data_IF_534167773912
#
_entry.id   IF_534167773912
#
_cell.length_a   1.000
_cell.length_b   1.000
_cell.length_c   1.000
_cell.angle_alpha   90.00
_cell.angle_beta   90.00
_cell.angle_gamma   90.00
#
_symmetry.space_group_name_H-M   'P 1'
#
loop_
_entity.id
_entity.type
_entity.pdbx_description
1 polymer ?
#
# COMPACT_ATOMS: atom_id res chain seq x y z
N UNK A 1 -32.89 -0.81 -14.37
CA UNK A 1 -32.63 0.55 -14.01
C UNK A 1 -31.34 0.47 -13.25
N UNK A 2 -30.54 1.22 -14.00
CA UNK A 2 -29.32 1.30 -13.62
C UNK A 2 -29.17 2.40 -12.70
N UNK A 3 -28.97 1.93 -10.97
CA UNK A 3 -28.38 3.19 -10.17
C UNK A 3 -27.24 3.77 -10.88
N UNK A 4 -27.20 5.00 -10.95
CA UNK A 4 -25.78 6.00 -11.35
C UNK A 4 -25.17 5.83 -9.56
N UNK A 5 -24.14 5.14 -9.55
CA UNK A 5 -23.05 5.41 -8.45
C UNK A 5 -22.89 7.10 -8.12
N UNK A 6 -23.31 7.55 -7.10
CA UNK A 6 -23.22 8.77 -6.89
C UNK A 6 -21.63 9.15 -6.79
N UNK A 7 -21.05 9.78 -7.06
CA UNK A 7 -19.43 10.12 -7.14
C UNK A 7 -20.04 10.81 -5.87
N UNK A 8 -19.04 9.32 -5.00
CA UNK A 8 -18.38 10.78 -3.15
C UNK A 8 -17.70 12.37 -3.73
N UNK A 9 -18.66 13.10 -3.72
CA UNK A 9 -17.55 14.41 -3.19
C UNK A 9 -17.50 14.46 -2.02
N UNK A 10 -16.17 14.26 -1.63
CA UNK A 10 -15.20 14.45 0.06
C UNK A 10 -15.38 15.47 -0.31
N UNK A 11 -16.49 16.15 0.73
CA UNK A 11 -16.30 17.76 0.71
C UNK A 11 -14.87 17.89 1.50
N UNK A 12 -13.89 19.33 1.23
CA UNK A 12 -12.70 19.50 1.58
C UNK A 12 -12.28 19.13 3.15
N UNK A 13 -12.25 17.57 3.44
CA UNK A 13 -12.02 17.35 4.81
C UNK A 13 -10.73 18.12 4.60
N UNK A 14 -10.77 19.29 5.41
CA UNK A 14 -9.62 20.36 5.92
C UNK A 14 -8.75 19.21 7.47
N UNK A 15 -8.01 17.91 6.85
CA UNK A 15 -7.14 17.21 7.47
C UNK A 15 -6.00 17.83 8.01
N UNK A 16 -6.21 19.22 9.17
CA UNK A 16 -5.07 19.84 9.43
C UNK A 16 -3.37 19.43 9.16
N UNK A 17 -2.90 19.84 8.43
CA UNK A 17 -1.19 19.50 7.94
C UNK A 17 -1.11 19.75 6.52
N UNK A 18 -2.36 20.22 5.71
CA UNK A 18 -1.89 20.72 4.09
C UNK A 18 -0.73 22.16 3.87
N UNK A 19 -0.10 21.84 2.52
CA UNK A 19 0.23 23.42 2.09
C UNK A 19 -0.95 23.56 1.52
N UNK A 20 -1.38 24.98 2.00
CA UNK A 20 -2.97 25.33 1.11
C UNK A 20 -3.04 26.04 0.22
N UNK A 21 -1.55 26.05 -0.02
CA UNK A 21 -1.00 26.47 -1.28
C UNK A 21 -1.38 26.02 -2.57
N UNK A 22 -1.64 24.70 -2.36
CA UNK A 22 -1.69 23.33 -3.25
C UNK A 22 -3.58 22.81 -2.87
N UNK A 23 -3.88 23.03 -3.95
CA UNK A 23 -5.65 22.80 -3.86
C UNK A 23 -6.03 21.52 -5.22
N UNK A 24 -6.56 20.66 -4.34
CA UNK A 24 -6.96 19.47 -5.22
C UNK A 24 -8.59 19.70 -6.01
N UNK A 25 -8.71 19.92 -7.08
CA UNK A 25 -9.62 20.21 -7.64
C UNK A 25 -10.64 19.32 -8.27
N UNK A 26 -10.03 17.86 -8.19
CA UNK A 26 -10.85 16.34 -9.01
C UNK A 26 -10.46 15.33 -8.51
N UNK A 27 -10.84 14.67 -8.01
CA UNK A 27 -10.20 12.76 -7.83
C UNK A 27 -11.30 12.07 -8.98
N UNK A 28 -10.01 11.25 -8.71
CA UNK A 28 -10.97 10.08 -10.08
C UNK A 28 -9.97 8.79 -9.71
N UNK A 29 -9.85 7.38 -9.79
CA UNK A 29 -9.35 6.01 -9.42
C UNK A 29 -7.61 6.05 -9.50
N UNK A 30 -7.39 5.88 -8.46
CA UNK A 30 -5.77 6.13 -8.22
C UNK A 30 -5.04 7.65 -8.65
N UNK A 31 -5.95 8.75 -8.90
CA UNK A 31 -5.10 9.78 -9.15
C UNK A 31 -5.96 11.09 -9.01
N UNK A 32 -5.45 12.42 -8.92
CA UNK A 32 -6.45 13.36 -8.93
C UNK A 32 -5.48 15.07 -9.61
N UNK A 33 -6.45 15.85 -10.03
CA UNK A 33 -5.97 16.88 -10.45
C UNK A 33 -5.99 18.32 -9.04
N UNK A 34 -4.54 19.04 -8.88
CA UNK A 34 -4.35 19.64 -8.11
C UNK A 34 -4.04 21.05 -8.85
N UNK A 35 -4.44 22.06 -7.94
CA UNK A 35 -3.70 23.50 -8.54
C UNK A 35 -2.71 23.90 -7.69
N UNK A 36 -1.57 23.96 -8.01
CA UNK A 36 -0.48 25.29 -6.73
C UNK A 36 -0.74 26.58 -7.94
N UNK A 37 -0.95 27.18 -6.17
CA UNK A 37 -1.12 28.67 -6.66
C UNK A 37 -0.58 29.95 -5.18
N UNK A 38 0.90 30.25 -5.29
CA UNK A 38 1.32 31.30 -4.31
C UNK A 38 1.83 32.66 -5.23
N UNK A 39 1.90 33.52 -3.75
CA UNK A 39 2.80 34.69 -4.98
C UNK A 39 4.21 34.37 -5.00
N UNK A 40 4.90 34.84 -6.03
CA UNK A 40 6.32 34.69 -5.76
C UNK A 40 6.70 35.91 -5.13
N UNK A 41 8.10 34.91 -4.16
CA UNK A 41 8.54 35.54 -2.68
C UNK A 41 9.96 36.47 -3.27
N UNK A 42 10.17 36.60 -4.81
CA UNK A 42 10.92 37.66 -4.54
C UNK A 42 10.71 37.44 -6.79
N UNK A 43 11.66 38.62 -7.63
CA UNK A 43 11.45 38.24 -8.58
C UNK A 43 11.81 37.47 -9.42
N UNK A 44 11.19 36.17 -10.67
CA UNK A 44 11.56 34.80 -11.03
C UNK A 44 11.85 34.99 -12.20
N UNK A 45 13.03 34.91 -12.76
CA UNK A 45 13.63 34.59 -14.30
C UNK A 45 13.74 33.16 -14.33
N UNK A 46 12.62 32.78 -14.60
CA UNK A 46 12.91 30.68 -15.20
C UNK A 46 12.28 30.54 -13.69
N UNK A 47 11.47 29.74 -13.80
CA UNK A 47 10.56 29.02 -12.34
C UNK A 47 11.43 27.90 -11.86
N UNK A 48 11.85 27.25 -10.65
CA UNK A 48 12.15 25.98 -10.21
C UNK A 48 11.01 25.71 -8.60
N UNK A 49 9.91 25.08 -8.65
CA UNK A 49 9.07 24.60 -7.87
C UNK A 49 9.14 23.58 -7.56
N UNK A 50 9.68 22.99 -6.25
CA UNK A 50 9.75 21.90 -5.32
C UNK A 50 8.74 21.22 -5.03
N UNK A 51 7.89 20.32 -5.26
CA UNK A 51 6.79 19.26 -4.30
C UNK A 51 7.05 18.22 -3.58
N UNK A 52 7.26 18.35 -2.26
CA UNK A 52 7.15 16.81 -1.29
C UNK A 52 5.74 16.60 -0.87
N UNK A 53 6.19 15.45 -1.11
CA UNK A 53 4.33 14.38 -1.18
C UNK A 53 4.79 13.85 0.57
N UNK A 54 3.60 13.70 1.38
CA UNK A 54 3.30 12.82 2.53
C UNK A 54 3.40 11.30 2.39
N UNK A 55 3.32 10.70 0.83
CA UNK A 55 2.81 9.50 0.41
C UNK A 55 3.33 9.39 -1.29
N UNK A 56 3.68 8.11 -1.60
CA UNK A 56 4.41 7.70 -3.06
C UNK A 56 3.35 8.17 -3.94
N UNK A 57 4.32 9.08 -4.56
CA UNK A 57 3.61 9.55 -5.83
C UNK A 57 4.31 8.68 -7.02
N UNK A 58 3.35 8.24 -8.19
CA UNK A 58 4.18 7.44 -9.26
C UNK A 58 4.93 7.78 -10.00
N UNK A 59 3.46 9.17 -10.14
CA UNK A 59 3.91 10.12 -11.75
C UNK A 59 3.05 11.57 -11.22
N UNK A 60 3.70 12.63 -11.33
CA UNK A 60 2.74 13.90 -11.79
C UNK A 60 3.35 14.28 -13.23
N UNK A 61 2.38 14.88 -13.64
CA UNK A 61 1.99 15.37 -15.36
C UNK A 61 1.81 17.12 -14.81
N UNK A 62 2.23 17.51 -15.46
CA UNK A 62 1.86 19.08 -16.23
C UNK A 62 0.93 19.66 -17.92
N UNK A 63 0.21 20.76 -17.53
CA UNK A 63 -0.07 21.39 -18.57
C UNK A 63 1.26 22.55 -19.31
N UNK A 64 2.28 22.82 -18.70
CA UNK A 64 2.52 23.67 -19.06
C UNK A 64 4.06 23.35 -18.01
N UNK A 65 5.18 23.29 -18.51
CA UNK A 65 6.72 23.35 -17.89
C UNK A 65 6.84 22.06 -18.25
N UNK A 66 8.35 21.57 -17.53
CA UNK A 66 8.74 20.13 -17.16
C UNK A 66 8.70 19.89 -15.67
N UNK A 67 9.12 18.84 -16.04
CA UNK A 67 8.67 17.63 -14.31
C UNK A 67 9.79 16.72 -14.09
N UNK A 68 10.59 16.72 -13.02
CA UNK A 68 11.67 15.76 -13.02
C UNK A 68 11.33 14.88 -11.43
N UNK A 69 11.32 13.59 -11.43
CA UNK A 69 10.95 12.91 -10.40
C UNK A 69 12.15 12.89 -10.10
N UNK A 70 12.55 13.25 -8.53
CA UNK A 70 13.88 13.55 -7.85
C UNK A 70 13.80 11.78 -7.24
N UNK A 71 12.78 11.55 -6.50
CA UNK A 71 12.18 10.36 -5.81
C UNK A 71 10.47 10.10 -5.72
N UNK A 72 10.30 9.00 -5.15
CA UNK A 72 8.72 8.36 -4.96
C UNK A 72 8.49 9.96 -4.51
N UNK A 73 8.51 10.77 -3.74
CA UNK A 73 7.89 11.87 -2.77
C UNK A 73 8.04 13.03 -3.33
N UNK A 74 9.49 13.46 -3.69
CA UNK A 74 9.88 14.39 -4.20
C UNK A 74 10.26 15.10 -6.04
N UNK A 75 9.11 16.21 -6.35
CA UNK A 75 8.96 16.65 -7.42
C UNK A 75 9.39 18.27 -8.13
N UNK A 76 10.20 17.75 -8.66
CA UNK A 76 10.69 18.94 -9.55
C UNK A 76 10.19 19.29 -10.54
N UNK A 77 9.27 21.19 -10.56
CA UNK A 77 8.49 21.50 -11.84
C UNK A 77 9.87 23.15 -12.86
N UNK A 78 9.92 22.90 -13.45
CA UNK A 78 10.71 24.05 -14.09
C UNK A 78 9.91 24.60 -15.19
N UNK A 79 9.74 26.08 -14.97
CA UNK A 79 9.11 26.75 -16.71
C UNK A 79 10.64 27.74 -16.50
N UNK A 80 11.58 27.50 -17.80
CA UNK A 80 12.69 28.48 -17.93
C UNK A 80 12.32 29.82 -18.24
N UNK A 81 10.97 29.67 -19.21
CA UNK A 81 9.91 30.85 -20.15
C UNK A 81 9.46 31.84 -18.45
N UNK A 82 9.26 31.28 -17.74
CA UNK A 82 8.43 32.28 -16.82
C UNK A 82 9.26 33.60 -16.44
N UNK A 83 8.45 34.72 -16.17
CA UNK A 83 9.11 35.91 -15.81
C UNK A 83 8.09 36.20 -14.96
N UNK A 84 8.38 36.39 -13.20
CA UNK A 84 7.15 37.26 -12.18
C UNK A 84 7.68 37.99 -11.73
N UNK A 85 7.55 39.18 -11.47
CA UNK A 85 7.97 40.21 -10.22
C UNK A 85 7.00 39.33 -9.29
N UNK A 86 8.45 39.92 -8.02
CA UNK A 86 7.65 40.19 -6.71
C UNK A 86 6.40 40.30 -5.90
N UNK A 87 5.91 39.26 -5.47
CA UNK A 87 4.47 39.48 -5.22
C UNK A 87 3.22 39.14 -6.27
N UNK A 88 3.60 38.88 -7.19
CA UNK A 88 2.48 38.68 -8.24
C UNK A 88 2.59 36.82 -8.37
N UNK A 89 1.23 36.73 -8.48
CA UNK A 89 0.69 35.53 -8.59
C UNK A 89 1.65 34.19 -9.56
N UNK A 90 2.06 32.55 -8.99
CA UNK A 90 2.60 31.88 -9.93
C UNK A 90 1.24 30.89 -9.31
N UNK A 91 0.75 29.86 -11.09
CA UNK A 91 0.07 29.13 -10.66
C UNK A 91 0.14 27.80 -11.69
N UNK A 92 -0.19 26.60 -11.68
CA UNK A 92 -0.03 25.55 -11.88
C UNK A 92 -0.85 24.82 -12.07
N UNK A 93 -1.44 23.51 -12.78
CA UNK A 93 -2.47 22.57 -12.60
C UNK A 93 -1.27 21.34 -12.88
N UNK A 94 -1.31 20.86 -11.60
CA UNK A 94 -0.46 18.99 -12.04
C UNK A 94 -1.74 18.41 -11.49
N UNK A 95 -1.11 17.07 -12.37
CA UNK A 95 -1.96 16.08 -12.17
C UNK A 95 -1.17 15.05 -11.61
N UNK A 96 -1.19 14.07 -10.56
CA UNK A 96 -0.77 13.30 -9.56
C UNK A 96 -1.52 11.88 -9.92
N UNK A 97 -0.79 11.19 -9.90
CA UNK A 97 -1.05 9.46 -10.08
C UNK A 97 -0.09 8.67 -9.02
N UNK A 98 -1.46 7.70 -7.81
CA UNK A 98 -0.71 7.04 -7.09
C UNK A 98 -1.28 5.95 -6.98
N UNK A 99 -0.81 5.19 -5.89
CA UNK A 99 -1.58 3.67 -5.57
C UNK A 99 -1.52 3.86 -3.82
N UNK A 100 -2.84 3.08 -3.39
CA UNK A 100 -3.43 3.27 -2.32
C UNK A 100 -3.49 4.45 -1.43
N UNK A 101 -2.61 4.90 -1.14
CA UNK A 101 -2.52 6.23 -0.23
C UNK A 101 -2.65 7.45 -1.14
N UNK A 102 -3.53 8.24 -0.80
CA UNK A 102 -4.11 9.66 -1.06
C UNK A 102 -2.62 10.37 -0.64
N UNK A 103 -1.70 10.76 -1.39
CA UNK A 103 -0.68 11.88 -1.56
C UNK A 103 -1.60 13.52 -1.37
N UNK A 104 -0.58 13.67 0.27
CA UNK A 104 -0.80 15.44 -0.19
C UNK A 104 0.45 16.00 0.25
N UNK A 105 0.80 17.28 -0.96
CA UNK A 105 1.68 17.82 -0.48
C UNK A 105 2.02 18.73 0.98
N UNK A 106 3.07 18.34 1.40
CA UNK A 106 3.76 18.74 2.44
C UNK A 106 4.68 19.76 2.53
N UNK A 107 5.44 20.07 1.59
CA UNK A 107 6.34 20.55 1.56
C UNK A 107 6.64 21.54 0.63
N UNK A 108 6.72 22.67 -0.27
CA UNK A 108 6.74 23.41 -1.37
C UNK A 108 7.94 24.40 -1.10
N UNK A 109 8.98 24.76 -2.08
CA UNK A 109 9.92 25.55 -2.02
C UNK A 109 10.01 26.22 -3.76
N UNK A 110 9.67 27.59 -4.14
CA UNK A 110 9.71 27.94 -4.79
C UNK A 110 11.09 28.80 -4.96
N UNK A 111 11.73 28.80 -6.15
CA UNK A 111 13.32 29.21 -6.70
C UNK A 111 14.13 29.23 -5.13
N UNK A 112 14.51 28.40 -4.76
CA UNK A 112 14.96 28.17 -2.70
C UNK A 112 14.09 29.13 -1.77
N UNK A 113 12.87 29.48 -2.18
CA UNK A 113 12.30 29.92 -0.98
C UNK A 113 11.43 28.39 -0.47
N UNK A 114 11.27 28.96 0.92
CA UNK A 114 10.25 28.15 1.20
C UNK A 114 8.87 28.79 1.24
N UNK A 115 8.21 28.26 0.68
CA UNK A 115 6.45 28.72 0.67
C UNK A 115 5.69 28.17 2.17
N UNK A 116 6.10 26.41 2.11
CA UNK A 116 5.22 25.72 3.18
C UNK A 116 5.91 24.54 3.36
N UNK A 117 5.72 24.47 4.71
CA UNK A 117 6.68 23.04 5.24
C UNK A 117 5.21 23.02 6.34
N UNK A 118 4.83 21.48 6.34
CA UNK A 118 3.80 21.02 7.35
C UNK A 118 4.85 19.71 8.16
N UNK A 119 5.27 20.04 9.20
CA UNK A 119 5.76 19.15 10.05
C UNK A 119 4.24 18.15 11.01
N UNK A 120 3.54 18.34 10.61
CA UNK A 120 2.26 18.05 11.80
C UNK A 120 2.18 16.43 11.02
N UNK A 121 2.04 15.75 9.62
CA UNK A 121 1.88 14.98 9.14
C UNK A 121 3.81 14.06 8.71
N UNK A 122 3.82 13.41 9.62
CA UNK A 122 5.04 12.69 9.55
C UNK A 122 4.70 11.39 8.76
N UNK A 123 5.46 11.22 7.42
CA UNK A 123 5.65 10.36 5.85
C UNK A 123 5.49 8.95 6.99
N UNK A 124 4.56 8.05 6.78
CA UNK A 124 5.02 7.07 7.23
C UNK A 124 5.97 6.67 7.23
N UNK A 125 6.84 5.56 8.40
CA UNK A 125 7.97 5.25 8.30
C UNK A 125 8.41 4.29 7.31
N UNK A 126 9.50 4.14 6.76
CA UNK A 126 9.44 3.44 5.31
C UNK A 126 9.00 1.86 5.88
N UNK A 127 8.02 1.05 5.45
CA UNK A 127 7.85 -0.27 5.85
C UNK A 127 9.35 -0.68 6.19
N UNK A 128 9.59 -0.90 7.51
CA UNK A 128 11.00 -2.02 7.83
C UNK A 128 10.41 -2.95 7.19
N UNK A 129 11.43 -3.25 5.94
CA UNK A 129 11.98 -4.59 5.31
C UNK A 129 12.37 -5.45 6.45
N UNK A 130 11.60 -6.52 6.33
CA UNK A 130 12.23 -7.63 7.79
C UNK A 130 12.97 -8.60 7.01
N UNK A 131 12.57 -8.52 5.47
CA UNK A 131 13.64 -9.27 4.39
C UNK A 131 14.77 -8.70 3.53
N UNK A 132 15.94 -7.83 4.53
CA UNK A 132 17.09 -7.78 4.29
C UNK A 132 17.57 -8.74 3.23
N UNK A 133 18.80 -7.72 2.52
CA UNK A 133 19.72 -8.33 1.75
C UNK A 133 20.48 -9.10 2.83
N UNK A 134 21.07 -10.23 2.65
CA UNK A 134 22.15 -10.85 3.48
C UNK A 134 23.54 -10.50 2.91
N UNK A 135 23.82 -10.49 1.45
CA UNK A 135 24.71 -9.85 0.26
C UNK A 135 25.31 -10.85 -0.44
N UNK A 136 24.47 -12.02 0.09
CA UNK A 136 24.66 -13.12 -1.37
C UNK A 136 24.10 -12.88 -2.70
N UNK A 137 25.23 -13.49 -3.67
CA UNK A 137 25.61 -13.03 -5.06
C UNK A 137 25.96 -14.79 -5.48
N UNK A 138 25.00 -14.85 -7.39
CA UNK A 138 24.37 -13.94 -7.73
C UNK A 138 22.77 -13.70 -6.86
N UNK A 139 22.57 -15.04 -6.53
CA UNK A 139 21.34 -15.21 -5.82
C UNK A 139 21.00 -14.82 -4.69
N UNK A 140 20.49 -14.21 -3.56
CA UNK A 140 20.37 -14.06 -2.21
C UNK A 140 18.89 -15.28 -1.48
N UNK A 141 19.33 -16.72 -1.38
CA UNK A 141 17.76 -17.23 -1.79
C UNK A 141 17.50 -17.56 -0.35
N UNK A 142 18.30 -16.66 1.23
CA UNK A 142 17.65 -16.18 2.14
C UNK A 142 17.07 -15.28 2.09
N UNK A 143 17.23 -14.40 1.55
CA UNK A 143 16.36 -13.12 1.12
C UNK A 143 14.94 -13.69 0.39
N UNK A 144 15.37 -14.29 -0.52
CA UNK A 144 13.71 -14.95 -1.30
C UNK A 144 13.01 -15.84 -0.48
N UNK A 145 13.03 -16.37 0.01
CA UNK A 145 12.77 -17.49 1.33
C UNK A 145 11.92 -16.66 2.39
N UNK A 146 12.65 -15.20 2.74
CA UNK A 146 11.92 -14.81 3.64
C UNK A 146 10.45 -13.72 2.95
N UNK A 147 10.67 -13.23 2.20
CA UNK A 147 9.81 -12.79 1.07
C UNK A 147 8.90 -13.83 0.90
N UNK A 148 9.29 -14.92 0.72
CA UNK A 148 8.30 -16.15 0.30
C UNK A 148 7.45 -16.55 1.43
N UNK A 149 7.86 -16.38 2.51
CA UNK A 149 6.97 -16.63 3.66
C UNK A 149 6.28 -15.29 4.06
N UNK A 150 6.68 -14.06 3.61
CA UNK A 150 6.18 -12.74 4.28
C UNK A 150 4.93 -12.53 3.29
N UNK A 151 5.03 -13.27 1.55
CA UNK A 151 3.75 -13.07 1.23
C UNK A 151 2.63 -14.11 1.19
N UNK A 152 2.61 -15.09 2.35
CA UNK A 152 1.90 -15.69 3.13
C UNK A 152 1.31 -15.10 4.24
N UNK A 153 2.09 -14.20 4.88
CA UNK A 153 1.45 -13.37 5.74
C UNK A 153 0.53 -12.28 5.47
N UNK A 154 0.94 -11.67 4.25
CA UNK A 154 0.03 -10.67 3.39
C UNK A 154 -1.16 -11.61 2.87
N UNK A 155 -1.59 -12.62 2.97
CA UNK A 155 -2.63 -13.17 2.31
C UNK A 155 -3.44 -13.53 3.68
N UNK A 156 -3.12 -13.43 5.12
CA UNK A 156 -4.00 -14.22 6.21
C UNK A 156 -4.88 -13.62 6.72
N UNK A 157 -6.25 -14.30 6.27
CA UNK A 157 -7.58 -13.73 7.04
C UNK A 157 -7.35 -14.11 8.36
N UNK A 158 -8.71 -13.10 8.67
CA UNK A 158 -8.86 -13.13 10.51
C UNK A 158 -8.43 -12.34 11.40
N UNK A 159 -8.24 -12.72 12.43
CA UNK A 159 -7.53 -11.68 13.47
C UNK A 159 -6.02 -11.86 13.26
N UNK A 160 -5.06 -11.09 13.19
CA UNK A 160 -4.23 -10.95 12.50
C UNK A 160 -3.15 -11.08 13.98
N UNK A 161 -2.33 -11.77 14.29
CA UNK A 161 -1.22 -11.66 15.40
C UNK A 161 -0.71 -10.64 15.57
N UNK A 162 -0.32 -10.57 17.08
CA UNK A 162 0.46 -9.01 17.20
C UNK A 162 1.73 -9.20 17.05
N UNK A 163 2.28 -10.19 16.30
CA UNK A 163 4.21 -10.02 15.91
C UNK A 163 3.17 -9.74 14.36
N UNK A 164 2.42 -9.30 13.21
CA UNK A 164 2.77 -9.62 11.98
C UNK A 164 3.57 -8.69 11.62
N UNK A 165 4.54 -9.13 10.39
CA UNK A 165 5.38 -8.27 9.75
C UNK A 165 5.08 -7.15 8.57
N UNK A 166 3.76 -7.99 8.04
CA UNK A 166 2.60 -6.92 7.02
C UNK A 166 2.02 -6.02 7.65
N UNK A 167 2.73 -5.08 7.74
CA UNK A 167 2.26 -3.77 8.60
C UNK A 167 1.12 -3.23 8.02
N UNK A 168 0.83 -3.26 6.99
CA UNK A 168 -0.27 -2.75 5.82
C UNK A 168 -1.65 -3.48 6.19
N UNK A 169 -1.32 -4.31 6.72
CA UNK A 169 -2.52 -5.87 6.42
C UNK A 169 -3.05 -5.38 8.27
N UNK A 170 -4.50 -5.36 8.32
CA UNK A 170 -4.96 -5.67 9.60
C UNK A 170 -6.28 -6.41 9.52
N UNK A 171 -6.76 -6.98 10.81
CA UNK A 171 -7.86 -7.36 10.86
C UNK A 171 -9.27 -7.70 10.43
N UNK A 172 -9.46 -9.02 9.57
CA UNK A 172 -10.29 -8.96 8.10
C UNK A 172 -11.27 -10.03 8.55
N UNK A 173 -12.48 -10.20 7.91
CA UNK A 173 -13.35 -10.82 8.55
C UNK A 173 -13.81 -12.13 9.04
N UNK A 174 -14.01 -10.76 10.33
CA UNK A 174 -13.69 -11.63 11.62
C UNK A 174 -15.24 -12.38 12.30
N UNK A 175 -16.14 -12.36 11.07
CA UNK A 175 -17.31 -13.04 11.23
C UNK A 175 -17.64 -14.57 10.18
N UNK A 176 -16.16 -14.57 9.65
CA UNK A 176 -16.34 -15.80 9.00
C UNK A 176 -17.12 -16.96 9.30
N UNK A 177 -18.35 -17.56 8.82
CA UNK A 177 -18.54 -18.91 9.08
C UNK A 177 -20.27 -18.22 10.38
N UNK A 178 -20.44 -17.24 10.92
CA UNK A 178 -21.45 -16.89 11.42
C UNK A 178 -22.80 -17.60 10.85
N UNK A 179 -23.02 -17.22 9.84
CA UNK A 179 -24.15 -18.30 9.12
C UNK A 179 -24.52 -19.44 9.24
N UNK A 180 -23.37 -19.88 9.63
CA UNK A 180 -23.30 -21.40 9.45
C UNK A 180 -23.46 -21.80 11.21
N UNK A 181 -23.24 -21.21 11.79
CA UNK A 181 -23.26 -21.61 13.38
C UNK A 181 -21.74 -21.43 14.09
N UNK A 182 -20.47 -21.73 12.91
CA UNK A 182 -19.17 -21.56 13.20
C UNK A 182 -18.08 -21.09 13.19
N UNK A 183 -17.36 -20.67 13.81
CA UNK A 183 -15.90 -19.63 13.97
C UNK A 183 -15.02 -20.37 12.48
N UNK A 184 -15.29 -19.91 11.63
CA UNK A 184 -14.41 -19.66 10.22
C UNK A 184 -13.33 -19.13 10.26
N UNK A 185 -12.98 -17.91 10.98
CA UNK A 185 -12.39 -17.05 10.91
C UNK A 185 -11.11 -17.71 10.80
N UNK A 186 -9.70 -16.81 10.28
CA UNK A 186 -8.79 -17.52 10.05
C UNK A 186 -8.12 -18.10 8.42
N UNK A 187 -6.92 -18.68 8.28
CA UNK A 187 -6.88 -18.55 7.10
C UNK A 187 -5.93 -18.08 6.21
N UNK A 188 -6.18 -17.85 4.76
CA UNK A 188 -5.24 -17.31 3.95
C UNK A 188 -6.89 -17.36 2.74
N UNK A 189 -6.56 -16.21 1.93
CA UNK A 189 -7.33 -15.47 0.80
C UNK A 189 -6.38 -16.33 -0.32
N UNK A 190 -7.04 -16.79 -1.26
CA UNK A 190 -6.98 -17.75 -2.57
C UNK A 190 -5.75 -16.46 -3.61
N UNK A 191 -6.27 -16.17 -3.95
CA UNK A 191 -5.38 -15.02 -4.74
C UNK A 191 -5.33 -13.49 -4.11
N UNK A 192 -5.56 -12.81 -5.45
CA UNK A 192 -5.41 -11.31 -5.63
C UNK A 192 -7.18 -10.98 -4.95
N UNK A 193 -7.87 -12.23 -4.52
CA UNK A 193 -9.66 -11.84 -3.91
C UNK A 193 -9.28 -11.98 -2.30
N UNK A 194 -10.85 -12.35 -1.71
CA UNK A 194 -11.08 -12.39 -0.43
C UNK A 194 -11.79 -13.32 -0.30
N UNK A 195 -11.84 -14.86 -1.50
CA UNK A 195 -12.28 -16.07 -1.00
C UNK A 195 -11.29 -16.62 -0.37
N UNK A 196 -11.71 -17.71 0.43
CA UNK A 196 -11.02 -18.74 0.94
C UNK A 196 -11.23 -20.59 0.62
N UNK A 197 -10.48 -20.45 -0.85
CA UNK A 197 -10.66 -21.92 -1.32
C UNK A 197 -10.11 -22.67 -0.48
N UNK A 198 -10.69 -23.72 -0.27
CA UNK A 198 -9.88 -25.13 0.78
C UNK A 198 -8.94 -25.63 0.28
N UNK A 199 -9.35 -25.97 -1.25
CA UNK A 199 -8.69 -27.19 -1.82
C UNK A 199 -7.09 -26.65 -2.32
N UNK A 200 -6.78 -25.06 -2.82
CA UNK A 200 -5.65 -24.77 -3.33
C UNK A 200 -4.92 -24.33 -2.11
N UNK A 201 -5.59 -24.04 -0.91
CA UNK A 201 -4.77 -23.84 0.65
C UNK A 201 -4.49 -25.02 1.15
N UNK A 202 -5.40 -26.37 0.86
CA UNK A 202 -4.83 -27.25 1.49
C UNK A 202 -3.25 -28.13 0.88
N UNK A 203 -3.78 -28.22 -0.56
CA UNK A 203 -2.32 -28.30 -1.40
C UNK A 203 -1.11 -27.04 -1.25
N UNK A 204 -1.48 -25.99 -1.31
CA UNK A 204 -0.01 -24.88 -0.89
C UNK A 204 0.43 -25.09 0.70
N UNK A 205 -0.38 -25.74 2.03
CA UNK A 205 0.25 -26.17 3.07
C UNK A 205 1.08 -27.56 2.93
N UNK A 206 0.32 -28.42 2.33
CA UNK A 206 1.09 -29.69 2.29
C UNK A 206 2.28 -29.56 1.50
N UNK A 207 2.87 -28.91 0.32
CA UNK A 207 3.49 -28.23 -0.24
C UNK A 207 4.70 -27.52 0.76
N UNK A 208 4.21 -26.37 1.45
CA UNK A 208 5.51 -26.05 2.22
C UNK A 208 5.39 -26.93 3.73
N UNK A 209 5.04 -27.39 4.06
CA UNK A 209 5.18 -28.92 5.49
C UNK A 209 5.91 -30.00 4.42
N UNK A 210 6.01 -30.17 3.12
CA UNK A 210 6.87 -31.46 2.52
C UNK A 210 8.04 -30.52 2.26
N UNK A 211 8.14 -29.30 2.14
CA UNK A 211 9.16 -28.45 2.31
C UNK A 211 9.94 -28.00 3.18
N UNK A 212 9.35 -28.06 4.06
CA UNK A 212 10.14 -27.82 5.52
C UNK A 212 11.08 -29.32 6.07
N UNK A 213 9.80 -30.52 6.01
CA UNK A 213 10.48 -32.07 5.96
C UNK A 213 11.48 -32.14 5.45
N UNK A 214 11.72 -32.04 3.68
CA UNK A 214 12.40 -32.22 3.06
C UNK A 214 14.01 -31.62 3.08
N UNK A 215 13.66 -30.18 3.27
CA UNK A 215 14.70 -29.23 3.45
C UNK A 215 15.13 -28.15 4.55
N UNK A 216 14.99 -29.07 5.72
CA UNK A 216 14.76 -28.39 7.28
C UNK A 216 16.24 -27.58 7.33
N UNK A 217 17.42 -28.07 7.03
CA UNK A 217 18.68 -26.84 7.33
C UNK A 217 18.88 -26.10 6.68
N UNK A 218 17.98 -26.00 5.15
CA UNK A 218 18.20 -24.76 4.87
C UNK A 218 17.02 -24.00 5.39
N UNK A 219 16.05 -24.51 5.67
CA UNK A 219 15.49 -22.81 6.34
C UNK A 219 15.92 -22.66 7.48
N UNK A 220 16.82 -23.54 8.63
CA UNK A 220 17.40 -23.08 9.58
C UNK A 220 18.67 -21.97 9.20
N UNK A 221 19.32 -22.62 8.40
CA UNK A 221 20.33 -22.02 7.72
C UNK A 221 20.42 -20.59 7.55
N UNK A 222 18.70 -20.39 6.50
CA UNK A 222 18.54 -18.89 6.09
C UNK A 222 17.51 -18.19 7.55
N UNK A 223 18.03 -18.87 8.22
CA UNK A 223 16.95 -18.15 9.72
C UNK A 223 15.66 -17.97 9.45
N UNK A 224 14.84 -19.32 8.93
CA UNK A 224 13.76 -19.12 8.08
C UNK A 224 12.22 -20.20 9.06
N UNK A 225 13.32 -21.32 9.56
CA UNK A 225 12.79 -22.31 10.06
C UNK A 225 10.73 -21.58 10.47
N UNK A 226 11.00 -21.03 11.80
CA UNK A 226 10.24 -20.43 12.84
C UNK A 226 8.52 -19.53 11.79
N UNK A 227 9.14 -19.14 10.99
CA UNK A 227 8.47 -18.54 10.04
C UNK A 227 7.39 -20.13 9.03
N UNK A 228 8.40 -20.99 8.25
CA UNK A 228 7.69 -21.54 7.61
C UNK A 228 6.38 -22.22 8.60
N UNK A 229 6.84 -22.75 9.90
CA UNK A 229 6.11 -23.40 10.77
C UNK A 229 4.75 -22.55 11.24
N UNK A 230 5.05 -21.29 11.26
CA UNK A 230 3.96 -20.34 11.27
C UNK A 230 3.13 -20.18 10.70
N UNK A 231 3.49 -20.26 9.16
CA UNK A 231 3.03 -20.65 7.38
C UNK A 231 1.89 -21.25 7.71
N UNK A 232 2.57 -22.60 8.09
CA UNK A 232 1.96 -23.82 8.11
C UNK A 232 0.34 -24.02 9.53
N UNK A 233 0.91 -23.81 10.58
CA UNK A 233 -0.12 -23.50 11.70
C UNK A 233 -0.81 -22.76 11.18
N UNK A 234 -0.89 -21.67 10.61
CA UNK A 234 -2.20 -20.44 10.34
C UNK A 234 -3.12 -21.15 9.81
N UNK A 235 -2.33 -21.80 8.46
CA UNK A 235 -3.30 -22.50 7.81
C UNK A 235 -4.15 -23.85 8.05
N UNK A 236 -3.36 -24.77 9.35
CA UNK A 236 -3.48 -25.92 10.16
C UNK A 236 -4.82 -25.62 10.62
N UNK A 237 -4.49 -24.15 11.65
CA UNK A 237 -5.73 -23.70 12.63
C UNK A 237 -7.06 -23.46 11.79
N UNK A 238 -6.72 -23.17 10.60
CA UNK A 238 -7.88 -22.80 10.05
C UNK A 238 -8.83 -24.27 9.37
N UNK A 239 -8.09 -24.91 9.22
CA UNK A 239 -8.39 -26.63 8.88
C UNK A 239 -9.38 -27.24 10.06
N UNK A 240 -8.65 -26.83 11.19
CA UNK A 240 -9.48 -27.56 12.36
C UNK A 240 -10.55 -27.12 12.85
N UNK A 241 -11.09 -25.47 12.76
CA UNK A 241 -11.88 -25.13 12.73
C UNK A 241 -13.04 -25.23 11.73
N UNK A 242 -12.61 -25.62 10.35
CA UNK A 242 -13.32 -25.91 9.17
C UNK A 242 -13.82 -27.00 9.65
N UNK A 243 -13.19 -28.24 9.86
CA UNK A 243 -13.42 -29.60 10.37
C UNK A 243 -14.28 -30.06 11.90
N UNK A 244 -15.86 -29.55 11.33
CA UNK A 244 -16.60 -29.09 12.73
C UNK A 244 -17.23 -30.83 13.50
N UNK A 245 -17.24 -31.59 12.35
CA UNK A 245 -17.66 -33.29 12.67
C UNK A 245 -16.70 -34.06 12.01
N UNK A 246 -16.59 -35.12 12.55
CA UNK A 246 -16.14 -36.38 12.24
C UNK A 246 -16.36 -36.66 10.57
N UNK A 247 -17.63 -36.43 9.94
CA UNK A 247 -17.68 -36.36 8.39
C UNK A 247 -17.93 -34.68 8.09
N UNK A 248 -17.71 -34.20 8.67
CA UNK A 248 -18.53 -31.96 8.25
C UNK A 248 -16.99 -32.15 7.78
N UNK A 249 -16.61 -31.16 6.80
CA UNK A 249 -15.62 -30.10 6.27
C UNK A 249 -16.15 -28.79 5.98
N UNK A 250 -15.97 -27.33 6.02
CA UNK A 250 -16.47 -26.49 5.45
C UNK A 250 -14.85 -26.15 4.31
N UNK A 251 -15.48 -26.31 3.14
CA UNK A 251 -14.17 -26.70 1.68
C UNK A 251 -14.14 -24.95 1.14
N UNK A 252 -15.39 -23.83 1.73
CA UNK A 252 -14.92 -22.62 1.04
C UNK A 252 -15.60 -21.71 2.15
N UNK A 253 -15.07 -20.46 2.21
CA UNK A 253 -16.19 -19.80 2.50
C UNK A 253 -15.90 -17.81 1.77
N UNK A 254 -16.70 -17.46 1.19
CA UNK A 254 -16.80 -16.77 0.47
C UNK A 254 -17.19 -17.36 -0.65
N UNK A 255 -17.92 -16.30 -1.35
CA UNK A 255 -18.47 -16.59 -3.07
C UNK A 255 -17.79 -15.60 -3.70
N UNK A 256 -17.39 -16.23 -5.14
CA UNK A 256 -16.24 -15.53 -6.11
C UNK A 256 -17.16 -14.48 -6.85
N UNK A 257 -18.37 -14.20 -6.96
CA UNK A 257 -19.38 -13.58 -7.68
C UNK A 257 -18.84 -12.20 -6.67
N UNK A 258 -19.95 -11.97 -6.00
CA UNK A 258 -19.90 -10.87 -4.69
C UNK A 258 -18.25 -10.31 -4.30
N UNK A 259 -17.37 -11.66 -4.38
CA UNK A 259 -15.82 -11.02 -4.13
C UNK A 259 -15.56 -10.20 -4.63
N UNK A 260 -15.34 -10.31 -6.60
CA UNK A 260 -14.95 -10.20 -7.72
C UNK A 260 -15.36 -9.16 -7.88
N UNK A 261 -16.60 -8.22 -7.70
CA UNK A 261 -17.72 -7.42 -8.09
C UNK A 261 -17.40 -6.01 -8.32
#
# INVERSE_FOLDING_TARGET
>A
MAKRLKLRSYPNLGVAGQCDNVKVLQEWQGNYQAEFRDNAPKDIDGLRLELSFQSRVLRLELQKGSVEQVDDFTFIITDPALKVSAGEEVWYLIQVYYYFTFPQVVKNVMNDELLCEDNTLTTPEPMVNPCDATGMKPHDYAQVLCMSYMFYEAQRSGPLPADQRVTWRGDSVLDDGSDVGHDLSGGYYDAGDHVKVGFPMAFTTTMLGWGLVDFLEGHQAAGKEKYGLATIKWATDYFLKAHTDTYEFYGQVGSGGPDHA
#
